data_IF_610267170148
#
_entry.id   IF_610267170148
#
_cell.length_a   1.000
_cell.length_b   1.000
_cell.length_c   1.000
_cell.angle_alpha   90.00
_cell.angle_beta   90.00
_cell.angle_gamma   90.00
#
_symmetry.space_group_name_H-M   'P 1'
#
loop_
_entity.id
_entity.type
_entity.pdbx_description
1 polymer ?
#
# COMPACT_ATOMS: atom_id res chain seq x y z
N UNK A 1 -3.60 -5.58 16.67
CA UNK A 1 -4.17 -4.69 16.72
C UNK A 1 -3.58 -3.37 17.07
N UNK A 2 -3.64 -2.39 15.78
CA UNK A 2 -2.78 -1.10 15.37
C UNK A 2 -3.14 -0.14 17.85
N UNK A 3 -2.18 0.06 17.93
CA UNK A 3 -2.73 1.24 18.88
C UNK A 3 -1.61 2.98 18.22
N UNK A 4 -2.21 3.56 18.75
CA UNK A 4 -2.26 5.07 18.60
C UNK A 4 -1.55 5.53 19.95
N UNK A 5 -0.38 6.11 19.85
CA UNK A 5 0.18 7.00 21.21
C UNK A 5 0.64 8.47 20.37
N UNK A 6 -0.07 8.84 21.07
CA UNK A 6 -0.01 10.76 20.80
C UNK A 6 1.08 11.50 22.20
N UNK A 7 1.67 10.72 22.58
CA UNK A 7 2.15 11.67 23.92
C UNK A 7 3.81 12.64 23.01
N UNK A 8 4.24 12.43 21.82
CA UNK A 8 5.09 12.78 20.90
C UNK A 8 4.74 14.52 20.50
N UNK A 9 3.20 14.35 20.47
CA UNK A 9 2.50 15.67 19.70
C UNK A 9 1.66 16.58 21.20
N UNK A 10 2.00 16.18 22.59
CA UNK A 10 1.53 17.05 23.35
C UNK A 10 2.41 18.50 23.68
N UNK A 11 3.29 18.62 23.74
CA UNK A 11 4.23 20.30 23.56
C UNK A 11 3.53 20.92 22.15
N UNK A 12 3.25 20.33 21.10
CA UNK A 12 2.61 20.89 20.00
C UNK A 12 1.41 20.97 19.80
N UNK A 13 0.13 20.46 20.29
CA UNK A 13 -1.22 20.62 20.12
C UNK A 13 -1.79 20.36 21.59
N UNK A 14 -2.19 21.56 21.92
CA UNK A 14 -2.75 21.87 23.19
C UNK A 14 -4.20 20.63 23.59
N UNK A 15 -4.32 20.17 24.84
CA UNK A 15 -5.92 19.67 24.76
C UNK A 15 -7.40 20.01 24.27
N UNK A 16 -7.30 21.98 24.22
CA UNK A 16 -8.62 22.57 23.32
C UNK A 16 -8.80 21.98 22.07
N UNK A 17 -7.26 22.33 21.69
CA UNK A 17 -7.33 21.90 20.32
C UNK A 17 -7.40 20.63 19.57
N UNK A 18 -6.61 19.90 20.41
CA UNK A 18 -6.87 18.58 20.41
C UNK A 18 -8.53 17.68 20.49
N UNK A 19 -9.09 18.05 21.16
CA UNK A 19 -10.89 17.79 21.77
C UNK A 19 -11.23 18.39 20.50
N UNK A 20 -11.02 20.05 20.38
CA UNK A 20 -12.22 20.21 18.97
C UNK A 20 -12.10 19.30 17.48
N UNK A 21 -11.03 18.86 17.41
CA UNK A 21 -10.61 18.18 16.41
C UNK A 21 -10.94 16.49 16.65
N UNK A 22 -11.19 15.93 17.78
CA UNK A 22 -11.71 14.73 17.81
C UNK A 22 -13.22 14.84 17.62
N UNK A 23 -13.68 16.64 18.09
CA UNK A 23 -15.46 16.13 17.46
C UNK A 23 -15.70 16.96 15.89
N UNK A 24 -14.80 16.98 15.87
CA UNK A 24 -14.57 17.18 14.20
C UNK A 24 -14.73 15.82 13.16
N UNK A 25 -13.99 14.79 13.87
CA UNK A 25 -13.48 13.37 13.26
C UNK A 25 -14.58 12.40 13.90
N UNK A 26 -15.00 12.74 14.69
CA UNK A 26 -16.59 11.98 14.91
C UNK A 26 -17.37 12.54 14.38
N UNK A 27 -17.62 13.88 13.95
CA UNK A 27 -18.71 14.16 12.83
C UNK A 27 -18.46 13.80 11.72
N UNK A 28 -16.81 13.45 11.00
CA UNK A 28 -16.78 12.65 9.70
C UNK A 28 -16.91 11.51 9.58
N UNK A 29 -16.65 10.99 10.73
CA UNK A 29 -17.14 9.40 10.88
C UNK A 29 -18.21 8.95 10.86
N UNK A 30 -19.73 9.91 11.22
CA UNK A 30 -20.41 9.69 11.43
C UNK A 30 -21.16 10.11 9.84
N UNK A 31 -20.21 10.88 9.53
CA UNK A 31 -21.41 11.43 7.79
C UNK A 31 -20.18 10.14 6.57
N UNK A 32 -18.96 9.38 7.29
CA UNK A 32 -18.37 8.24 6.24
C UNK A 32 -19.68 7.23 6.76
N UNK A 33 -19.81 6.86 8.22
CA UNK A 33 -21.35 5.42 8.19
C UNK A 33 -21.95 5.80 7.58
N UNK A 34 -22.91 6.91 7.52
CA UNK A 34 -23.97 7.17 7.22
C UNK A 34 -24.61 7.45 5.53
N UNK A 35 -22.78 7.73 5.05
CA UNK A 35 -22.56 7.65 3.43
C UNK A 35 -23.35 8.89 2.93
N UNK A 36 -23.48 9.99 3.73
CA UNK A 36 -23.32 11.05 3.37
C UNK A 36 -22.76 12.22 2.75
N UNK A 37 -21.20 11.67 2.23
CA UNK A 37 -20.62 12.69 2.37
C UNK A 37 -19.74 12.48 0.94
N UNK A 38 -19.48 13.44 0.30
CA UNK A 38 -18.62 13.41 -1.24
C UNK A 38 -17.90 12.54 -1.28
N UNK A 39 -18.20 11.63 -2.68
CA UNK A 39 -17.58 10.29 -2.92
C UNK A 39 -18.07 9.52 -2.29
N UNK A 40 -19.45 9.56 -1.84
CA UNK A 40 -20.26 8.28 -1.20
C UNK A 40 -20.93 7.15 -2.33
N UNK A 41 -20.24 7.26 -3.14
CA UNK A 41 -20.29 6.01 -4.41
C UNK A 41 -19.21 4.92 -4.22
N UNK A 42 -18.22 5.74 -3.26
CA UNK A 42 -16.97 4.60 -3.48
C UNK A 42 -16.55 4.47 -2.03
N UNK A 43 -18.01 3.91 -1.00
CA UNK A 43 -17.85 3.51 0.51
C UNK A 43 -17.63 1.75 0.34
N UNK A 44 -17.89 0.66 -0.70
CA UNK A 44 -17.61 -0.40 -0.78
C UNK A 44 -16.48 -0.87 -0.05
N UNK A 45 -14.84 -0.32 0.01
CA UNK A 45 -14.32 -0.59 0.95
C UNK A 45 -14.76 -0.90 2.25
N UNK A 46 -15.29 -0.11 3.21
CA UNK A 46 -15.88 -0.48 4.78
C UNK A 46 -16.62 -1.61 5.25
N UNK A 47 -16.18 -2.70 4.68
CA UNK A 47 -16.92 -3.64 5.41
C UNK A 47 -16.43 -5.18 4.18
N UNK A 48 -15.72 -4.64 3.86
CA UNK A 48 -14.59 -6.00 3.10
C UNK A 48 -14.38 -6.53 3.88
N UNK A 49 -13.80 -6.50 4.84
CA UNK A 49 -13.24 -7.74 6.13
C UNK A 49 -14.02 -8.27 6.30
N UNK A 50 -15.43 -8.34 7.04
CA UNK A 50 -16.72 -9.14 7.07
C UNK A 50 -16.99 -9.40 5.97
N UNK A 51 -17.97 -8.89 4.86
CA UNK A 51 -18.20 -9.23 3.55
C UNK A 51 -17.44 -10.70 3.16
N UNK A 52 -15.83 -10.70 2.92
CA UNK A 52 -15.29 -11.49 1.77
C UNK A 52 -14.95 -12.40 3.06
N UNK A 53 -14.49 -12.36 4.37
CA UNK A 53 -14.86 -13.68 5.22
C UNK A 53 -15.89 -14.35 4.81
N UNK A 54 -17.38 -13.92 4.98
CA UNK A 54 -18.55 -14.78 4.74
C UNK A 54 -18.83 -14.82 3.01
N UNK A 55 -17.97 -15.06 2.23
CA UNK A 55 -17.91 -15.10 0.76
C UNK A 55 -16.84 -16.03 0.48
N UNK A 56 -17.21 -16.70 -0.88
CA UNK A 56 -16.06 -17.78 -1.62
C UNK A 56 -15.09 -17.05 -2.34
N UNK A 57 -14.98 -16.24 -2.29
CA UNK A 57 -13.77 -15.55 -2.54
C UNK A 57 -12.03 -16.02 -2.17
N UNK A 58 -11.79 -16.62 -1.38
CA UNK A 58 -11.08 -17.03 -0.37
C UNK A 58 -10.43 -17.88 -1.45
N UNK A 59 -11.52 -18.65 -1.23
CA UNK A 59 -11.92 -20.32 -1.69
C UNK A 59 -11.44 -19.97 -3.16
N UNK A 60 -12.02 -19.26 -4.09
CA UNK A 60 -11.96 -19.26 -5.29
C UNK A 60 -10.11 -18.71 -5.40
N UNK A 61 -9.92 -17.62 -5.04
CA UNK A 61 -8.51 -17.62 -5.23
C UNK A 61 -7.39 -18.80 -4.64
N UNK A 62 -7.65 -19.31 -4.04
CA UNK A 62 -7.13 -20.81 -3.20
C UNK A 62 -7.33 -21.93 -4.60
N UNK A 63 -8.36 -22.04 -5.30
CA UNK A 63 -8.28 -22.83 -6.29
C UNK A 63 -7.86 -22.48 -7.60
N UNK A 64 -7.26 -21.06 -7.79
CA UNK A 64 -6.35 -20.36 -8.51
C UNK A 64 -5.32 -21.13 -8.39
N UNK A 65 -4.58 -20.82 -7.29
CA UNK A 65 -3.55 -21.00 -6.57
C UNK A 65 -3.25 -22.50 -6.90
N UNK A 66 -3.84 -23.52 -6.55
CA UNK A 66 -3.84 -25.04 -6.53
C UNK A 66 -3.87 -25.60 -7.75
N UNK A 67 -4.84 -25.07 -8.84
CA UNK A 67 -4.41 -25.19 -9.97
C UNK A 67 -3.04 -25.18 -10.53
N UNK A 68 -2.62 -23.77 -10.25
CA UNK A 68 -1.45 -23.53 -10.50
C UNK A 68 -0.04 -23.92 -10.30
N UNK A 69 -0.33 -24.83 -8.96
CA UNK A 69 0.67 -25.74 -8.16
C UNK A 69 0.67 -27.09 -9.27
N UNK A 70 -0.41 -27.90 -9.45
CA UNK A 70 -0.29 -28.69 -10.19
C UNK A 70 -0.04 -28.66 -11.46
N UNK A 71 0.08 -27.28 -11.91
CA UNK A 71 1.22 -27.00 -13.62
C UNK A 71 2.65 -27.18 -13.45
N UNK A 72 2.74 -26.69 -11.83
CA UNK A 72 4.22 -26.50 -11.25
C UNK A 72 4.85 -24.84 -12.00
N UNK A 73 3.76 -24.39 -12.06
CA UNK A 73 3.84 -22.65 -12.06
C UNK A 73 4.53 -22.29 -11.11
N UNK A 74 6.11 -21.34 -11.37
CA UNK A 74 7.05 -21.17 -10.26
C UNK A 74 7.39 -19.86 -10.14
N UNK A 75 6.56 -19.21 -11.30
CA UNK A 75 6.99 -17.47 -11.64
C UNK A 75 5.47 -17.32 -11.91
N UNK A 76 4.76 -16.52 -11.16
CA UNK A 76 3.50 -15.59 -11.87
C UNK A 76 3.55 -13.75 -11.84
N UNK A 77 3.52 -12.93 -12.81
CA UNK A 77 3.66 -11.96 -13.53
C UNK A 77 2.01 -11.03 -12.48
N UNK A 78 2.24 -10.49 -12.08
CA UNK A 78 1.11 -9.69 -12.03
C UNK A 78 1.40 -8.29 -12.43
N UNK A 79 -0.11 -8.20 -13.25
CA UNK A 79 0.35 -6.97 -14.23
C UNK A 79 -0.46 -5.86 -13.42
N UNK A 80 -0.63 -4.48 -13.14
CA UNK A 80 -0.91 -3.26 -13.05
C UNK A 80 -0.43 -2.49 -12.40
N UNK A 81 -0.83 -0.98 -11.80
CA UNK A 81 -0.01 -0.20 -11.51
C UNK A 81 -0.86 0.90 -10.33
N UNK A 82 -0.68 1.55 -9.77
CA UNK A 82 -1.10 2.40 -8.40
C UNK A 82 -2.04 1.25 -7.56
N UNK A 83 -3.49 1.61 -6.91
CA UNK A 83 -4.12 0.73 -6.26
C UNK A 83 -3.71 -0.91 -6.93
N UNK A 84 -3.72 -1.39 -7.61
CA UNK A 84 -3.92 -2.41 -8.71
C UNK A 84 -2.57 -3.21 -8.29
N UNK A 85 -1.32 -2.46 -8.04
CA UNK A 85 0.04 -2.83 -7.67
C UNK A 85 0.30 -2.64 -6.16
N UNK A 86 0.29 -1.61 -5.47
CA UNK A 86 0.82 -0.78 -3.87
C UNK A 86 0.22 -1.86 -2.86
N UNK A 87 -0.90 -2.44 -2.25
CA UNK A 87 -1.35 -3.08 -1.81
C UNK A 87 -1.02 -4.40 -2.02
N UNK A 88 -0.66 -5.41 -2.40
CA UNK A 88 -0.39 -6.51 -2.88
C UNK A 88 1.17 -6.04 -2.88
N UNK A 89 1.58 -5.56 -3.45
CA UNK A 89 3.34 -5.29 -3.40
C UNK A 89 3.88 -5.00 -1.75
N UNK A 90 3.04 -4.35 -1.19
CA UNK A 90 3.54 -3.99 0.48
C UNK A 90 2.88 -5.15 1.22
N UNK A 91 1.66 -5.83 1.12
CA UNK A 91 1.83 -7.03 1.90
C UNK A 91 2.85 -7.86 1.69
N UNK A 92 3.27 -8.42 0.15
CA UNK A 92 4.34 -9.58 -0.52
C UNK A 92 5.76 -9.40 0.36
N UNK A 93 6.14 -8.05 0.07
CA UNK A 93 7.47 -7.59 0.63
C UNK A 93 7.49 -7.61 2.41
N UNK A 94 6.35 -7.37 3.26
CA UNK A 94 6.07 -7.06 4.59
C UNK A 94 6.42 -8.67 4.98
N UNK A 95 5.79 -9.47 4.29
CA UNK A 95 5.75 -10.78 4.55
C UNK A 95 6.84 -11.87 4.19
N UNK A 96 7.33 -11.42 3.25
CA UNK A 96 8.43 -12.52 2.81
C UNK A 96 9.60 -12.22 3.71
N UNK A 97 10.33 -13.46 3.39
CA UNK A 97 11.84 -13.12 3.74
C UNK A 97 12.63 -12.46 2.77
N UNK A 98 12.59 -11.42 3.22
CA UNK A 98 14.06 -10.72 2.91
C UNK A 98 14.78 -10.76 1.34
N UNK A 99 15.71 -11.96 1.80
CA UNK A 99 16.99 -12.79 0.92
C UNK A 99 15.66 -14.42 0.38
N UNK A 100 14.78 -14.09 0.02
CA UNK A 100 14.14 -15.45 -0.46
C UNK A 100 14.55 -16.03 -1.94
N UNK A 101 14.90 -14.92 -2.59
CA UNK A 101 15.51 -14.79 -3.91
C UNK A 101 17.15 -16.03 -3.92
N UNK A 102 17.40 -15.41 -2.95
CA UNK A 102 19.23 -15.30 -2.54
C UNK A 102 19.13 -17.26 -1.89
N UNK A 103 18.25 -17.67 -1.14
CA UNK A 103 18.34 -18.69 -0.12
C UNK A 103 17.99 -19.93 -1.39
N UNK A 104 18.78 -21.00 -1.11
CA UNK A 104 18.85 -22.40 -2.23
C UNK A 104 17.44 -22.92 -1.54
N UNK A 105 16.67 -23.22 -0.81
CA UNK A 105 15.56 -23.61 -0.85
C UNK A 105 14.23 -22.39 -0.68
N UNK A 106 13.78 -21.98 -2.01
CA UNK A 106 12.34 -21.27 -2.15
C UNK A 106 11.30 -21.57 -1.25
N UNK A 107 11.29 -22.94 -0.54
CA UNK A 107 9.41 -23.01 -0.69
C UNK A 107 8.90 -23.86 -2.01
N UNK A 108 7.93 -24.10 -1.68
CA UNK A 108 7.00 -24.22 -3.06
C UNK A 108 6.33 -23.38 -3.37
N UNK A 109 6.16 -22.27 -3.18
CA UNK A 109 4.81 -20.98 -3.28
C UNK A 109 5.89 -20.13 -4.89
N UNK A 110 4.97 -19.58 -5.72
CA UNK A 110 5.89 -18.86 -7.14
C UNK A 110 6.53 -17.59 -6.61
N UNK A 111 7.33 -17.65 -7.49
CA UNK A 111 7.91 -16.43 -7.14
C UNK A 111 6.87 -15.27 -7.72
N UNK A 112 6.31 -14.47 -6.85
CA UNK A 112 5.55 -12.64 -7.62
C UNK A 112 6.62 -11.98 -8.16
N UNK A 113 6.18 -11.56 -9.47
CA UNK A 113 6.59 -10.01 -9.97
C UNK A 113 5.72 -9.54 -10.63
N UNK A 114 6.01 -8.28 -10.55
CA UNK A 114 5.44 -7.57 -10.88
C UNK A 114 5.84 -6.18 -12.29
N UNK A 115 4.66 -6.06 -13.26
CA UNK A 115 4.71 -5.48 -14.30
C UNK A 115 3.46 -4.47 -14.51
N UNK A 116 3.96 -3.24 -15.46
CA UNK A 116 2.43 -2.43 -15.74
C UNK A 116 2.99 -1.04 -14.53
N UNK A 117 3.97 -1.07 -13.92
CA UNK A 117 3.79 -0.04 -12.86
C UNK A 117 4.63 1.26 -13.41
N UNK A 118 5.54 0.71 -14.69
CA UNK A 118 6.29 1.84 -15.10
C UNK A 118 6.25 1.68 -16.83
N UNK A 119 6.91 2.53 -17.61
CA UNK A 119 6.89 1.90 -19.10
C UNK A 119 8.29 1.85 -19.66
N UNK A 120 9.67 1.82 -18.41
CA UNK A 120 10.62 1.49 -18.82
C UNK A 120 11.16 0.24 -19.95
N UNK A 121 11.74 0.18 -21.06
CA UNK A 121 11.59 -0.67 -21.80
C UNK A 121 12.93 -1.64 -21.42
N UNK A 122 14.09 -1.42 -20.80
CA UNK A 122 14.83 -1.75 -20.09
C UNK A 122 14.20 -2.48 -19.08
N UNK A 123 13.44 -2.27 -18.03
CA UNK A 123 12.66 -3.29 -16.77
C UNK A 123 11.87 -4.37 -17.84
N UNK A 124 11.31 -4.23 -19.05
CA UNK A 124 10.35 -4.86 -19.65
C UNK A 124 11.18 -5.83 -20.26
N UNK A 125 12.55 -5.62 -21.03
CA UNK A 125 13.59 -6.74 -21.24
C UNK A 125 13.67 -7.48 -20.32
N UNK A 126 14.22 -7.01 -19.23
CA UNK A 126 15.12 -8.19 -17.84
C UNK A 126 13.73 -9.20 -17.60
N UNK A 127 12.47 -8.08 -17.32
CA UNK A 127 11.34 -9.21 -16.92
C UNK A 127 10.96 -10.25 -17.96
N UNK A 128 11.35 -10.14 -19.61
CA UNK A 128 10.72 -11.04 -20.48
C UNK A 128 12.47 -12.14 -20.57
N UNK A 129 13.40 -11.81 -19.78
CA UNK A 129 14.29 -13.05 -19.89
C UNK A 129 13.87 -13.62 -18.53
N UNK A 130 13.31 -13.17 -17.56
CA UNK A 130 13.05 -14.01 -16.70
C UNK A 130 11.89 -14.85 -16.88
N UNK A 131 10.55 -14.48 -17.28
CA UNK A 131 9.71 -15.13 -17.97
C UNK A 131 9.93 -16.56 -19.05
N UNK A 132 11.09 -16.09 -19.16
CA UNK A 132 11.87 -17.13 -20.66
C UNK A 132 12.68 -18.13 -19.80
N UNK A 133 13.15 -17.91 -18.79
CA UNK A 133 13.05 -19.45 -17.93
C UNK A 133 12.58 -19.55 -16.99
N UNK A 134 11.42 -19.36 -16.90
CA UNK A 134 10.40 -20.00 -15.83
C UNK A 134 9.25 -20.40 -16.50
N UNK A 135 8.61 -21.46 -15.60
CA UNK A 135 6.94 -21.63 -15.66
C UNK A 135 6.21 -20.66 -15.35
N UNK A 136 5.76 -20.12 -16.18
CA UNK A 136 4.78 -18.42 -15.95
C UNK A 136 3.44 -18.77 -15.89
N UNK A 137 3.21 -18.03 -15.12
CA UNK A 137 1.26 -17.76 -15.38
C UNK A 137 1.18 -16.06 -15.33
N UNK A 138 -0.01 -15.49 -15.36
CA UNK A 138 -0.22 -14.17 -15.14
C UNK A 138 -1.54 -14.07 -14.47
N UNK A 139 -1.19 -12.93 -13.88
CA UNK A 139 -2.08 -12.08 -13.39
C UNK A 139 -2.41 -10.63 -13.99
N UNK A 140 -3.71 -9.90 -14.64
CA UNK A 140 -3.59 -8.98 -15.02
C UNK A 140 -4.77 -8.35 -14.42
N UNK A 141 -4.52 -7.02 -13.67
CA UNK A 141 -5.32 -6.33 -12.55
C UNK A 141 -5.48 -4.99 -13.61
N UNK A 142 -6.91 -5.04 -14.40
CA UNK A 142 -7.42 -3.48 -14.76
C UNK A 142 -8.65 -3.41 -14.56
N UNK A 143 -9.42 -2.13 -14.37
CA UNK A 143 -10.85 -1.80 -14.24
C UNK A 143 -11.38 -1.79 -15.82
N UNK A 144 -10.69 -0.87 -16.32
CA UNK A 144 -11.24 -0.67 -17.52
C UNK A 144 -10.36 -1.25 -18.85
N UNK A 145 -8.96 -1.90 -18.53
CA UNK A 145 -8.20 -2.58 -19.44
C UNK A 145 -7.51 -1.63 -20.48
N UNK A 146 -7.44 -0.18 -20.43
CA UNK A 146 -7.21 0.70 -21.52
C UNK A 146 -5.93 2.05 -20.52
N UNK A 147 -5.61 1.46 -19.45
CA UNK A 147 -4.22 2.31 -18.63
C UNK A 147 -3.33 1.71 -19.32
N UNK A 148 -2.53 2.92 -19.74
CA UNK A 148 -1.51 2.76 -20.95
C UNK A 148 -0.35 1.60 -20.23
N UNK A 149 -0.02 1.83 -19.08
CA UNK A 149 1.31 0.78 -18.44
C UNK A 149 0.94 -0.61 -18.42
N UNK A 150 0.15 -1.08 -17.53
CA UNK A 150 -0.42 -2.31 -17.82
C UNK A 150 -1.01 -2.73 -19.08
N UNK A 151 -1.57 -1.97 -19.55
CA UNK A 151 -2.22 -2.53 -21.42
C UNK A 151 -0.95 -3.14 -21.86
N UNK A 152 0.04 -1.91 -21.86
CA UNK A 152 1.36 -2.47 -22.85
C UNK A 152 2.11 -3.99 -22.09
N UNK A 153 2.13 -3.68 -21.08
CA UNK A 153 3.40 -4.80 -20.19
C UNK A 153 2.36 -6.31 -20.66
N UNK A 154 0.72 -6.43 -20.56
CA UNK A 154 -0.06 -7.43 -20.65
C UNK A 154 0.07 -7.65 -22.16
N UNK A 155 0.35 -6.89 -23.08
CA UNK A 155 0.26 -7.36 -24.67
C UNK A 155 1.85 -7.85 -24.73
N UNK A 156 2.30 -7.39 -24.09
CA UNK A 156 3.98 -8.02 -24.46
C UNK A 156 4.05 -10.07 -23.66
N UNK A 157 3.45 -9.36 -22.03
CA UNK A 157 3.44 -11.01 -21.35
C UNK A 157 2.47 -11.99 -22.22
N UNK A 158 1.45 -11.28 -22.63
CA UNK A 158 0.35 -12.53 -23.06
C UNK A 158 0.99 -13.40 -24.40
N UNK A 159 1.65 -12.48 -25.72
CA UNK A 159 1.99 -12.62 -26.78
C UNK A 159 2.95 -13.94 -26.50
N UNK A 160 3.80 -13.79 -25.39
CA UNK A 160 4.90 -14.46 -24.77
C UNK A 160 3.97 -15.65 -24.33
N UNK A 161 3.32 -15.72 -23.47
CA UNK A 161 2.90 -17.07 -23.44
C UNK A 161 2.24 -17.64 -24.35
N UNK A 162 1.42 -17.16 -25.17
CA UNK A 162 0.42 -17.84 -26.31
C UNK A 162 1.69 -18.24 -27.11
N UNK A 163 2.57 -17.83 -27.59
CA UNK A 163 3.76 -18.26 -28.45
C UNK A 163 4.55 -19.40 -27.84
N UNK A 164 4.22 -19.73 -26.29
CA UNK A 164 4.98 -20.83 -25.48
C UNK A 164 4.37 -21.78 -24.83
N UNK A 165 2.67 -21.88 -24.55
CA UNK A 165 2.05 -22.42 -24.59
C UNK A 165 0.78 -22.95 -25.22
N UNK A 166 0.57 -21.75 -26.43
CA UNK A 166 -0.16 -22.17 -27.16
C UNK A 166 -1.62 -21.49 -26.71
N UNK A 167 -2.99 -20.92 -27.06
CA UNK A 167 -4.17 -20.32 -26.83
C UNK A 167 -4.76 -20.59 -25.64
N UNK A 168 -4.89 -22.25 -25.85
CA UNK A 168 -6.31 -23.19 -25.07
C UNK A 168 -5.28 -23.08 -23.65
N UNK A 169 -4.34 -23.86 -23.52
CA UNK A 169 -2.98 -23.58 -22.23
C UNK A 169 -2.77 -22.40 -21.64
N UNK A 170 -2.90 -21.24 -22.21
CA UNK A 170 -3.18 -19.88 -22.13
C UNK A 170 -4.26 -19.38 -21.71
N UNK A 171 -5.47 -19.91 -21.67
CA UNK A 171 -6.97 -19.60 -21.06
C UNK A 171 -6.79 -20.27 -19.68
N UNK A 172 -6.08 -21.07 -19.06
CA UNK A 172 -6.12 -21.23 -18.05
C UNK A 172 -4.67 -20.90 -16.87
N UNK A 173 -3.43 -19.97 -17.91
CA UNK A 173 -2.38 -19.73 -17.16
C UNK A 173 -2.47 -18.04 -16.39
N UNK A 174 -3.92 -17.56 -17.32
CA UNK A 174 -4.02 -16.31 -17.16
C UNK A 174 -5.71 -15.71 -16.38
N UNK A 175 -5.49 -15.13 -15.39
CA UNK A 175 -6.53 -14.42 -14.45
C UNK A 175 -6.58 -13.18 -14.50
N UNK A 176 -7.61 -12.59 -14.89
CA UNK A 176 -8.07 -11.08 -15.19
C UNK A 176 -9.19 -10.58 -13.53
N UNK A 177 -8.30 -9.63 -13.29
CA UNK A 177 -8.91 -9.04 -12.27
C UNK A 177 -9.66 -7.87 -13.07
N UNK A 178 -10.67 -7.54 -12.97
CA UNK A 178 -11.78 -6.40 -14.11
C UNK A 178 -12.94 -6.07 -13.33
N UNK A 179 -13.30 -5.25 -14.33
CA UNK A 179 -14.83 -5.26 -14.49
C UNK A 179 -15.80 -6.04 -14.29
N UNK A 180 -16.84 -6.16 -13.82
CA UNK A 180 -17.54 -7.01 -13.83
C UNK A 180 -18.64 -7.42 -15.56
N UNK A 181 -18.94 -6.22 -16.25
CA UNK A 181 -19.32 -6.31 -17.20
C UNK A 181 -18.94 -5.67 -18.26
N UNK A 182 -17.96 -4.62 -18.20
CA UNK A 182 -17.56 -3.75 -18.66
C UNK A 182 -16.17 -3.57 -19.11
N UNK A 183 -15.49 -2.91 -20.07
CA UNK A 183 -14.33 -2.84 -20.50
C UNK A 183 -13.10 -3.49 -21.59
N UNK A 184 -12.17 -2.80 -21.90
CA UNK A 184 -11.64 -3.68 -23.05
C UNK A 184 -11.01 -4.94 -22.44
N UNK A 185 -10.26 -5.58 -21.32
CA UNK A 185 -10.35 -6.29 -20.46
C UNK A 185 -11.37 -7.42 -20.13
N UNK A 186 -12.27 -6.85 -19.86
CA UNK A 186 -13.26 -7.98 -19.90
C UNK A 186 -14.07 -8.50 -20.81
N UNK A 187 -13.99 -7.77 -22.12
CA UNK A 187 -14.53 -8.52 -23.34
C UNK A 187 -13.33 -9.20 -23.71
N UNK A 188 -11.97 -8.91 -23.80
CA UNK A 188 -10.84 -9.99 -23.99
C UNK A 188 -11.00 -11.12 -22.91
N UNK A 189 -11.10 -11.18 -21.91
CA UNK A 189 -11.21 -12.38 -20.79
C UNK A 189 -12.49 -13.74 -21.07
N UNK A 190 -13.18 -12.50 -21.79
CA UNK A 190 -14.58 -13.52 -22.05
C UNK A 190 -14.22 -14.31 -23.30
N UNK A 191 -13.54 -12.93 -24.31
CA UNK A 191 -13.55 -14.01 -25.76
C UNK A 191 -12.06 -15.39 -25.36
N UNK A 192 -11.50 -14.77 -25.07
CA UNK A 192 -10.15 -15.88 -24.55
C UNK A 192 -10.48 -16.66 -23.64
N UNK A 193 -11.58 -16.84 -22.83
CA UNK A 193 -12.05 -17.76 -21.67
C UNK A 193 -11.20 -17.59 -20.21
N UNK A 194 -10.37 -16.65 -20.29
CA UNK A 194 -10.21 -16.59 -19.09
C UNK A 194 -10.66 -16.26 -17.52
N UNK A 195 -10.10 -17.36 -16.68
CA UNK A 195 -11.18 -16.89 -15.15
C UNK A 195 -11.18 -15.85 -15.13
N UNK A 196 -12.00 -14.72 -14.67
CA UNK A 196 -11.95 -13.22 -14.21
C UNK A 196 -12.66 -13.19 -12.48
N UNK A 197 -12.30 -12.25 -11.83
CA UNK A 197 -12.21 -11.47 -10.60
C UNK A 197 -12.90 -10.54 -10.64
N UNK A 198 -13.93 -10.00 -10.24
CA UNK A 198 -14.37 -8.47 -10.17
C UNK A 198 -13.76 -7.80 -9.15
N UNK A 199 -13.79 -6.87 -10.17
CA UNK A 199 -13.32 -5.08 -9.36
C UNK A 199 -14.58 -4.63 -8.97
N UNK A 200 -15.24 -3.99 -7.77
CA UNK A 200 -16.71 -3.98 -7.45
C UNK A 200 -16.42 -2.42 -8.05
N UNK A 201 -17.29 -1.42 -8.55
CA UNK A 201 -17.57 -0.09 -8.91
C UNK A 201 -17.63 1.01 -7.91
N UNK A 202 -17.92 0.33 -6.95
CA UNK A 202 -17.81 1.55 -5.36
C UNK A 202 -16.36 1.33 -4.80
N UNK A 203 -15.55 0.30 -5.12
CA UNK A 203 -14.39 0.70 -4.44
C UNK A 203 -13.22 1.16 -5.28
N UNK A 204 -12.40 2.59 -4.71
CA UNK A 204 -11.68 3.01 -5.38
C UNK A 204 -10.30 2.45 -4.94
N UNK A 205 -9.55 2.46 -6.50
CA UNK A 205 -8.02 2.05 -6.85
C UNK A 205 -6.99 2.11 -5.39
N UNK A 206 -6.82 2.82 -4.01
CA UNK A 206 -6.03 2.65 -3.17
C UNK A 206 -6.50 2.17 -2.01
N UNK A 207 -8.27 2.01 -2.15
CA UNK A 207 -8.59 1.23 -1.08
C UNK A 207 -9.42 -0.59 -1.58
N UNK A 208 -8.60 -1.03 -2.27
CA UNK A 208 -8.61 -2.27 -2.95
C UNK A 208 -7.72 -3.10 -2.69
N UNK A 209 -6.94 -3.42 -1.56
CA UNK A 209 -6.16 -4.42 -0.84
C UNK A 209 -6.97 -4.86 -0.53
N UNK A 210 -8.01 -5.41 -0.05
CA UNK A 210 -9.31 -6.22 0.83
C UNK A 210 -9.78 -6.91 -0.65
N UNK A 211 -9.69 -6.67 -1.58
CA UNK A 211 -10.58 -7.10 -2.79
C UNK A 211 -9.58 -8.24 -3.31
N UNK A 212 -10.30 -8.46 -4.68
CA UNK A 212 -9.21 -9.61 -5.54
C UNK A 212 -7.87 -8.97 -5.94
N UNK A 213 -8.07 -7.90 -6.16
CA UNK A 213 -6.62 -6.89 -6.17
C UNK A 213 -5.68 -7.02 -5.47
N UNK A 214 -6.27 -7.05 -4.38
CA UNK A 214 -4.58 -6.96 -3.38
C UNK A 214 -4.60 -9.10 -2.64
N UNK A 215 -6.13 -9.85 -2.99
CA UNK A 215 -6.18 -10.84 -2.07
C UNK A 215 -5.74 -11.94 -3.27
N UNK A 216 -5.80 -11.39 -3.93
CA UNK A 216 -5.60 -13.05 -5.37
C UNK A 216 -4.01 -13.31 -5.04
N UNK A 217 -3.40 -12.23 -5.53
CA UNK A 217 -1.49 -11.93 -5.32
C UNK A 217 -1.00 -12.86 -3.98
N UNK A 218 -1.32 -12.32 -3.01
CA UNK A 218 -1.44 -13.09 -1.43
C UNK A 218 -1.67 -14.25 -1.61
N UNK A 219 -2.52 -14.57 -1.58
CA UNK A 219 -2.75 -16.37 -1.97
C UNK A 219 -1.87 -17.32 -2.79
N UNK A 220 -1.87 -16.60 -4.03
CA UNK A 220 -0.59 -17.24 -4.80
C UNK A 220 0.52 -17.21 -4.18
N UNK A 221 1.32 -15.85 -3.34
CA UNK A 221 2.68 -16.12 -2.37
C UNK A 221 2.57 -17.80 -1.36
N UNK A 222 1.27 -17.92 -0.85
CA UNK A 222 1.18 -18.90 -0.01
C UNK A 222 0.61 -18.24 1.35
N UNK A 223 0.96 -16.63 1.71
CA UNK A 223 0.30 -16.26 2.72
C UNK A 223 -1.03 -16.59 3.03
N UNK A 224 -1.63 -16.30 4.61
CA UNK A 224 -2.56 -16.85 5.20
C UNK A 224 -3.85 -15.60 5.17
N UNK A 225 -4.41 -15.16 3.77
CA UNK A 225 -5.46 -14.26 3.50
C UNK A 225 -6.31 -14.08 4.70
N UNK A 226 -7.09 -15.26 5.44
CA UNK A 226 -7.66 -15.47 6.13
C UNK A 226 -7.28 -14.60 7.72
N UNK A 227 -6.19 -14.70 7.97
CA UNK A 227 -5.60 -14.11 8.93
C UNK A 227 -5.79 -12.51 8.89
N UNK A 228 -5.24 -12.43 8.07
CA UNK A 228 -4.71 -11.17 7.26
C UNK A 228 -6.40 -10.18 7.26
N UNK A 229 -7.58 -11.06 6.97
CA UNK A 229 -9.01 -10.65 7.02
C UNK A 229 -9.30 -10.57 9.01
N UNK A 230 -9.16 -11.59 8.96
CA UNK A 230 -9.71 -11.57 10.55
C UNK A 230 -8.84 -9.70 11.09
N UNK A 231 -7.51 -9.57 11.29
CA UNK A 231 -7.14 -8.53 11.51
C UNK A 231 -7.73 -6.96 10.99
N UNK A 232 -7.88 -7.29 9.93
CA UNK A 232 -8.58 -6.14 9.46
C UNK A 232 -10.75 -5.96 9.72
N UNK A 233 -10.89 -7.34 9.87
CA UNK A 233 -12.29 -7.53 11.01
C UNK A 233 -11.81 -6.51 12.50
N UNK A 234 -11.05 -7.45 12.62
CA UNK A 234 -10.98 -6.46 13.80
C UNK A 234 -10.47 -5.06 14.12
N UNK A 235 -10.07 -4.33 13.01
CA UNK A 235 -10.02 -2.76 12.89
C UNK A 235 -11.18 -2.04 12.44
N UNK A 236 -12.15 -2.69 11.36
CA UNK A 236 -13.33 -2.38 11.00
C UNK A 236 -14.24 -2.24 12.59
N UNK A 237 -14.21 -3.34 13.65
CA UNK A 237 -14.75 -2.47 14.53
C UNK A 237 -14.31 -2.28 16.02
N UNK A 238 -13.41 -1.72 16.04
CA UNK A 238 -12.99 -1.03 16.45
C UNK A 238 -12.93 0.92 15.90
N UNK A 239 -12.71 0.79 14.79
CA UNK A 239 -12.29 2.41 13.68
C UNK A 239 -14.42 2.46 13.85
N UNK A 240 -15.07 1.60 13.93
CA UNK A 240 -16.73 1.95 13.81
C UNK A 240 -17.14 2.74 15.41
N UNK A 241 -16.07 2.36 16.48
CA UNK A 241 -16.54 3.21 17.73
C UNK A 241 -16.75 4.98 17.48
N UNK A 242 -18.18 4.90 18.21
CA UNK A 242 -18.24 6.40 18.14
C UNK A 242 -17.77 6.91 19.56
N UNK A 243 -16.69 6.80 19.60
CA UNK A 243 -15.61 7.73 21.15
C UNK A 243 -14.20 7.78 20.22
N UNK A 244 -13.67 8.91 21.50
CA UNK A 244 -12.31 9.28 20.95
C UNK A 244 -11.86 7.98 21.83
N UNK A 245 -11.61 6.85 22.07
CA UNK A 245 -11.37 6.02 22.47
C UNK A 245 -10.86 4.72 20.91
N UNK A 246 -11.46 5.27 19.95
CA UNK A 246 -10.84 4.91 18.28
C UNK A 246 -9.94 5.89 17.65
N UNK A 247 -8.98 4.80 17.39
CA UNK A 247 -7.39 4.51 17.30
C UNK A 247 -7.43 5.75 15.28
N UNK A 248 -8.63 5.29 15.15
CA UNK A 248 -8.83 6.21 13.05
C UNK A 248 -9.27 7.42 14.17
N UNK A 249 -9.76 8.04 14.39
CA UNK A 249 -10.51 9.34 15.12
C UNK A 249 -8.85 9.92 15.62
N UNK A 250 -8.18 8.93 16.80
CA UNK A 250 -7.60 9.54 17.56
C UNK A 250 -6.02 10.18 16.43
N UNK A 251 -5.88 9.61 15.66
CA UNK A 251 -4.75 9.93 14.24
C UNK A 251 -5.10 10.79 13.52
N UNK A 252 -6.56 10.61 12.75
CA UNK A 252 -7.04 11.51 12.27
C UNK A 252 -7.17 13.21 12.78
N UNK A 253 -7.79 13.34 13.87
CA UNK A 253 -7.16 14.45 14.67
C UNK A 253 -6.48 15.47 14.95
N UNK A 254 -5.41 14.52 15.38
CA UNK A 254 -4.11 15.17 15.54
C UNK A 254 -3.60 15.21 14.21
N UNK A 255 -3.40 14.63 13.48
CA UNK A 255 -2.87 15.45 12.15
C UNK A 255 -3.62 16.50 11.42
N UNK A 256 -4.39 16.47 11.57
CA UNK A 256 -5.25 17.60 10.97
C UNK A 256 -5.07 19.10 12.11
N UNK A 257 -5.04 18.59 13.56
CA UNK A 257 -4.68 19.96 14.60
C UNK A 257 -2.95 20.63 14.13
N UNK A 258 -2.41 19.37 13.84
CA UNK A 258 -0.95 19.62 13.39
C UNK A 258 -0.32 20.48 12.35
N UNK A 259 -1.73 20.45 11.38
CA UNK A 259 -2.13 20.92 9.58
C UNK A 259 -2.67 22.59 10.03
N UNK A 260 -3.51 22.29 10.58
CA UNK A 260 -4.18 23.79 11.17
C UNK A 260 -2.72 24.76 11.84
N UNK A 261 -2.27 24.24 12.35
CA UNK A 261 -0.36 24.43 12.74
C UNK A 261 0.52 24.90 11.80
N UNK A 262 0.42 24.21 10.35
CA UNK A 262 1.46 24.55 9.24
C UNK A 262 2.35 23.45 9.26
N UNK A 263 1.88 22.50 10.27
CA UNK A 263 3.10 21.12 9.71
C UNK A 263 2.17 20.81 8.31
N UNK A 264 2.67 20.95 7.04
CA UNK A 264 2.39 20.36 5.72
C UNK A 264 2.63 19.07 5.40
N UNK A 265 3.91 18.42 6.02
CA UNK A 265 4.61 17.20 5.13
C UNK A 265 4.23 16.01 6.09
N UNK A 266 3.73 15.22 6.02
CA UNK A 266 3.95 14.04 7.02
C UNK A 266 4.73 12.97 6.51
N UNK A 267 5.75 12.68 7.48
CA UNK A 267 6.63 11.33 7.26
C UNK A 267 6.62 10.29 8.08
N UNK A 268 6.09 9.06 7.13
CA UNK A 268 5.81 7.74 7.93
C UNK A 268 7.42 6.94 7.88
N UNK A 269 7.88 6.74 9.28
CA UNK A 269 8.49 6.29 9.75
C UNK A 269 8.66 4.60 9.66
N UNK A 270 9.38 3.97 8.95
CA UNK A 270 9.81 2.62 9.41
C UNK A 270 11.14 2.16 9.99
N UNK A 271 11.20 1.53 11.14
CA UNK A 271 12.96 1.11 11.49
C UNK A 271 13.08 -0.83 11.37
N UNK A 272 11.81 -0.90 10.15
CA UNK A 272 12.30 -2.12 9.55
C UNK A 272 11.84 -2.29 8.36
N UNK A 273 12.71 -2.99 7.43
CA UNK A 273 13.08 -2.85 6.16
C UNK A 273 12.01 -3.37 5.56
N UNK A 274 11.02 -4.31 5.48
CA UNK A 274 9.86 -5.08 5.37
C UNK A 274 9.00 -4.06 4.98
N UNK A 275 8.75 -2.89 5.97
CA UNK A 275 7.69 -1.80 5.79
C UNK A 275 8.09 -0.79 4.52
N UNK A 276 9.07 -0.90 3.91
CA UNK A 276 9.30 0.10 2.55
C UNK A 276 7.87 0.43 2.18
N UNK A 277 7.14 -0.91 1.70
CA UNK A 277 6.24 -0.45 0.70
C UNK A 277 4.94 0.06 1.61
N UNK A 278 5.06 -0.43 2.38
CA UNK A 278 3.77 -0.09 3.75
C UNK A 278 3.74 1.79 3.32
N UNK A 279 4.96 2.29 3.58
CA UNK A 279 5.28 3.65 2.98
C UNK A 279 4.83 4.07 1.89
N UNK A 280 5.05 3.29 0.53
CA UNK A 280 4.59 3.18 -0.57
C UNK A 280 3.14 3.12 -0.90
N UNK A 281 2.29 2.20 -0.61
CA UNK A 281 1.29 2.65 -0.53
C UNK A 281 0.21 3.07 0.24
N UNK A 282 1.06 3.57 1.57
CA UNK A 282 0.00 4.97 2.30
C UNK A 282 0.30 6.36 1.83
N UNK A 283 1.54 6.47 0.87
CA UNK A 283 1.70 7.66 -0.14
C UNK A 283 0.81 8.04 -1.02
N UNK A 284 0.45 6.57 -1.70
CA UNK A 284 -0.92 6.93 -2.88
C UNK A 284 -1.97 6.99 -2.05
N UNK A 285 -2.19 6.09 -0.67
CA UNK A 285 -3.52 6.27 -0.11
C UNK A 285 -3.63 8.02 0.48
N UNK A 286 -2.93 8.59 0.76
CA UNK A 286 -3.46 9.78 1.45
C UNK A 286 -3.08 10.82 0.43
N UNK A 287 -2.08 10.52 -0.98
CA UNK A 287 -1.85 11.56 -1.48
C UNK A 287 -2.90 11.82 -2.38
N UNK A 288 -3.39 10.80 -2.93
CA UNK A 288 -4.70 10.72 -4.01
C UNK A 288 -6.02 11.63 -3.12
N UNK A 289 -5.99 11.02 -1.59
CA UNK A 289 -7.41 11.39 -1.17
C UNK A 289 -7.38 12.81 -0.45
N UNK A 290 -5.91 12.76 -0.38
CA UNK A 290 -5.81 14.42 0.75
C UNK A 290 -5.84 15.99 -0.33
N UNK A 291 -4.57 15.54 -1.11
CA UNK A 291 -4.14 16.59 -1.77
C UNK A 291 -5.20 17.41 -3.13
N UNK A 292 -6.13 17.88 -2.51
CA UNK A 292 -7.08 18.80 -3.25
C UNK A 292 -7.07 19.75 -3.06
N UNK A 293 -7.78 20.74 -3.85
CA UNK A 293 -8.74 21.84 -3.63
C UNK A 293 -7.62 22.80 -2.99
N UNK A 294 -6.67 22.77 -3.35
CA UNK A 294 -4.89 23.58 -3.09
C UNK A 294 -4.67 22.92 -1.21
N UNK A 295 -5.54 21.92 -1.31
CA UNK A 295 -5.21 21.45 0.61
C UNK A 295 -4.58 20.30 0.52
N UNK A 296 -4.40 19.94 1.68
CA UNK A 296 -3.97 18.31 1.62
C UNK A 296 -2.27 17.91 2.65
N UNK A 297 -2.05 17.49 3.07
CA UNK A 297 -0.41 16.96 4.13
C UNK A 297 0.10 16.31 2.83
N UNK A 298 1.36 16.81 2.83
CA UNK A 298 2.12 16.14 1.65
C UNK A 298 2.63 14.83 2.18
N UNK A 299 2.16 13.01 1.99
CA UNK A 299 2.74 12.55 2.31
C UNK A 299 4.26 12.10 1.42
N UNK A 300 5.01 11.92 2.56
CA UNK A 300 6.65 11.27 2.50
C UNK A 300 7.00 9.92 3.35
N UNK A 301 7.86 9.34 3.03
CA UNK A 301 7.76 8.21 3.53
C UNK A 301 9.62 7.76 3.79
N UNK A 302 10.08 7.10 5.50
CA UNK A 302 11.74 7.24 4.95
C UNK A 302 11.79 5.64 6.03
N UNK A 303 12.93 5.06 5.78
CA UNK A 303 13.35 3.51 6.09
C UNK A 303 14.51 4.10 7.35
N UNK A 304 14.07 4.16 8.64
CA UNK A 304 15.53 4.33 9.64
C UNK A 304 15.47 3.16 9.98
N UNK A 305 17.15 2.60 10.22
CA UNK A 305 18.09 3.89 10.76
C UNK A 305 18.91 4.37 9.53
N UNK A 306 18.49 3.85 8.08
CA UNK A 306 19.05 4.05 7.13
C UNK A 306 19.22 5.34 6.30
N UNK A 307 18.00 5.60 6.58
CA UNK A 307 17.61 7.55 5.81
C UNK A 307 18.05 8.50 7.06
N UNK A 308 18.17 8.24 8.00
CA UNK A 308 18.88 8.80 9.23
C UNK A 308 20.57 9.66 8.70
N UNK A 309 21.08 8.40 7.96
CA UNK A 309 22.30 9.26 7.20
C UNK A 309 22.06 10.20 5.96
N UNK A 310 20.68 10.34 5.93
CA UNK A 310 20.25 11.04 4.52
C UNK A 310 19.11 12.15 4.49
N UNK A 311 18.32 11.39 5.38
CA UNK A 311 16.82 12.62 5.73
C UNK A 311 17.32 13.24 6.98
N UNK A 312 18.06 12.61 8.12
CA UNK A 312 17.98 12.77 9.66
C UNK A 312 18.34 14.07 9.62
N UNK A 313 19.19 14.94 9.08
CA UNK A 313 19.62 16.30 9.01
C UNK A 313 18.80 17.40 9.01
N UNK A 314 17.86 17.57 7.80
CA UNK A 314 16.54 17.91 7.33
C UNK A 314 15.33 17.84 8.22
N UNK A 315 15.32 17.04 9.19
CA UNK A 315 14.36 16.40 9.68
C UNK A 315 14.63 16.82 11.12
N UNK A 316 15.94 16.76 11.69
CA UNK A 316 16.27 17.59 13.05
C UNK A 316 16.20 18.76 13.05
N UNK A 317 16.89 19.28 11.75
CA UNK A 317 17.28 20.93 11.93
C UNK A 317 16.82 21.90 10.55
N UNK A 318 16.10 21.21 9.62
CA UNK A 318 15.79 21.78 8.71
C UNK A 318 14.50 22.94 8.89
N UNK A 319 13.54 22.80 8.09
CA UNK A 319 12.21 23.66 8.32
C UNK A 319 11.15 22.74 9.18
N UNK A 320 10.50 23.30 9.95
CA UNK A 320 9.40 23.31 10.86
C UNK A 320 7.96 23.50 10.33
N UNK A 321 7.72 22.74 8.90
CA UNK A 321 6.96 22.28 8.35
C UNK A 321 6.25 20.92 8.36
N UNK A 322 7.02 19.80 8.96
CA UNK A 322 6.70 18.53 9.10
C UNK A 322 6.40 17.78 10.25
N UNK A 323 5.69 16.97 10.38
CA UNK A 323 5.60 15.71 11.65
C UNK A 323 5.88 14.36 11.19
N UNK A 324 6.41 13.97 12.02
CA UNK A 324 6.41 12.46 12.12
C UNK A 324 5.15 11.41 12.45
N UNK A 325 5.12 10.06 11.66
CA UNK A 325 4.31 9.14 12.11
C UNK A 325 5.16 7.79 11.99
N UNK A 326 5.61 7.47 12.79
CA UNK A 326 6.06 5.97 13.48
C UNK A 326 5.60 5.07 13.44
N UNK A 327 5.75 3.65 12.70
CA UNK A 327 5.33 2.90 12.94
C UNK A 327 6.08 1.60 13.67
N UNK A 328 5.84 1.88 14.71
CA UNK A 328 6.78 0.56 15.82
C UNK A 328 6.25 -0.69 15.64
N UNK A 329 7.00 -1.38 15.50
CA UNK A 329 7.29 -3.14 15.64
C UNK A 329 7.60 -3.69 16.94
N UNK A 330 6.74 -3.74 17.56
CA UNK A 330 6.86 -4.53 19.18
C UNK A 330 7.48 -5.42 19.49
N UNK A 331 7.54 -6.70 18.59
CA UNK A 331 8.80 -7.82 18.57
C UNK A 331 8.92 -8.15 17.32
N UNK A 332 9.69 -8.49 17.16
CA UNK A 332 10.60 -9.15 15.95
C UNK A 332 10.36 -10.87 16.05
N UNK A 333 10.19 -11.59 14.81
CA UNK A 333 9.95 -12.53 14.15
C UNK A 333 10.88 -13.54 14.77
N UNK A 334 12.13 -12.90 14.74
CA UNK A 334 13.32 -14.05 14.74
C UNK A 334 14.11 -12.23 15.42
N UNK A 335 15.31 -13.47 16.55
CA UNK A 335 16.52 -13.52 17.63
C UNK A 335 17.32 -13.23 16.82
N UNK A 336 18.56 -12.23 17.19
CA UNK A 336 19.94 -12.58 16.86
C UNK A 336 20.72 -11.92 18.05
N UNK A 337 21.79 -12.58 19.06
CA UNK A 337 21.87 -11.33 20.21
C UNK A 337 23.72 -11.05 19.62
N UNK A 338 23.76 -10.27 20.09
CA UNK A 338 25.29 -9.68 20.08
C UNK A 338 26.37 -10.34 20.90
N UNK A 339 27.48 -10.93 20.02
CA UNK A 339 28.34 -11.99 21.07
C UNK A 339 29.35 -10.65 21.18
N UNK A 340 30.15 -11.09 22.56
CA UNK A 340 31.43 -10.74 22.80
C UNK A 340 32.47 -10.53 21.66
N UNK A 341 33.04 -9.45 21.35
CA UNK A 341 34.37 -9.75 20.79
C UNK A 341 35.52 -9.16 21.39
N UNK A 342 36.69 -10.26 21.77
CA UNK A 342 37.82 -10.01 22.72
C UNK A 342 38.53 -9.16 21.99
N UNK A 343 39.12 -8.64 21.26
CA UNK A 343 39.45 -7.46 20.80
C UNK A 343 38.88 -6.17 21.03
N UNK A 344 37.68 -5.83 20.92
CA UNK A 344 36.75 -4.91 21.56
C UNK A 344 37.28 -3.78 20.78
N UNK A 345 37.65 -3.92 19.64
CA UNK A 345 38.69 -2.94 18.71
C UNK A 345 37.52 -1.69 18.21
N UNK A 346 36.14 -2.05 18.05
CA UNK A 346 34.97 -1.09 17.65
C UNK A 346 34.14 -0.55 18.62
N UNK A 347 34.91 -1.08 20.10
CA UNK A 347 34.32 -0.39 21.09
C UNK A 347 32.88 -0.72 21.31
N UNK A 348 32.04 -2.33 20.92
CA UNK A 348 31.20 -2.25 20.91
C UNK A 348 30.68 -3.40 22.07
N UNK A 349 31.46 -3.90 22.78
CA UNK A 349 31.57 -4.88 23.71
C UNK A 349 30.07 -4.70 24.82
N UNK A 350 29.67 -3.11 25.44
CA UNK A 350 28.69 -2.75 25.81
C UNK A 350 27.38 -3.28 25.53
N UNK A 351 27.47 -3.50 24.41
CA UNK A 351 26.31 -4.45 23.62
C UNK A 351 26.04 -5.72 23.98
N UNK A 352 27.34 -6.31 24.26
CA UNK A 352 27.43 -8.09 24.37
C UNK A 352 26.14 -8.13 25.32
N UNK A 353 25.28 -9.45 24.39
CA UNK A 353 23.74 -9.75 25.35
C UNK A 353 22.91 -9.28 25.00
N UNK A 354 22.66 -8.19 24.15
CA UNK A 354 21.45 -7.36 24.11
C UNK A 354 21.56 -7.75 22.50
N UNK A 355 19.88 -8.07 22.19
CA UNK A 355 19.17 -8.56 20.75
C UNK A 355 19.43 -7.23 19.94
N UNK A 356 19.66 -7.34 18.74
CA UNK A 356 19.90 -6.40 17.95
C UNK A 356 18.57 -5.47 17.53
N UNK A 357 17.19 -6.32 17.87
CA UNK A 357 16.13 -5.50 18.10
C UNK A 357 16.21 -4.77 19.29
N UNK A 358 16.63 -5.03 20.56
CA UNK A 358 16.87 -3.74 21.05
C UNK A 358 17.81 -2.64 20.88
N UNK A 359 18.67 -2.54 19.85
CA UNK A 359 19.44 -1.78 19.71
C UNK A 359 18.43 -0.52 18.50
N UNK A 360 17.84 -1.45 18.00
CA UNK A 360 16.90 -0.74 17.24
C UNK A 360 15.79 -0.32 17.88
N UNK A 361 15.15 -0.38 19.00
CA UNK A 361 14.32 -0.14 19.19
C UNK A 361 14.68 1.32 20.29
N UNK A 362 16.20 1.41 20.93
CA UNK A 362 16.91 2.30 21.07
C UNK A 362 17.22 3.15 19.96
N UNK A 363 17.48 2.76 18.61
CA UNK A 363 17.59 4.00 17.73
C UNK A 363 16.92 5.11 17.42
N UNK A 364 15.06 4.14 17.61
CA UNK A 364 13.77 4.89 17.40
C UNK A 364 13.34 5.55 18.44
N UNK A 365 13.45 5.03 20.10
CA UNK A 365 13.20 5.84 20.83
C UNK A 365 14.23 6.95 20.58
N UNK A 366 15.65 7.14 20.93
CA UNK A 366 16.27 7.89 20.65
C UNK A 366 16.48 8.96 19.59
N UNK A 367 15.62 9.15 18.19
CA UNK A 367 15.21 9.90 17.65
C UNK A 367 14.22 10.37 17.80
N UNK A 368 13.20 9.43 18.16
CA UNK A 368 11.73 10.26 18.53
C UNK A 368 12.07 11.29 19.81
N UNK A 369 13.07 11.36 20.26
CA UNK A 369 13.02 11.95 21.64
C UNK A 369 13.77 13.10 21.18
N UNK A 370 15.20 13.03 20.40
CA UNK A 370 15.34 14.29 19.52
C UNK A 370 14.93 15.21 18.51
N UNK A 371 14.18 14.58 17.78
CA UNK A 371 12.42 15.05 16.81
C UNK A 371 12.19 15.88 18.05
N UNK A 372 11.57 15.23 18.51
CA UNK A 372 10.83 15.90 19.01
C UNK A 372 11.43 17.42 19.73
N UNK A 373 12.35 17.52 20.42
CA UNK A 373 13.28 18.51 21.14
C UNK A 373 13.59 19.23 19.73
N UNK A 374 13.57 18.77 18.96
CA UNK A 374 13.99 19.79 17.73
C UNK A 374 12.91 20.27 17.05
N UNK A 375 11.64 20.52 17.67
CA UNK A 375 10.38 20.76 16.83
C UNK A 375 9.65 19.90 15.95
N UNK A 376 9.70 18.79 15.81
CA UNK A 376 9.16 17.74 15.21
C UNK A 376 8.41 16.86 15.67
N UNK A 377 6.84 17.19 15.94
CA UNK A 377 5.43 16.20 16.65
C UNK A 377 6.28 14.95 15.97
N UNK A 378 5.18 13.91 17.19
CA UNK A 378 6.06 12.39 16.60
C UNK A 378 4.32 11.93 17.16
N UNK A 379 3.81 11.36 16.18
CA UNK A 379 2.28 10.63 16.17
C UNK A 379 3.49 8.62 16.25
N UNK A 380 3.24 7.80 17.01
CA UNK A 380 3.26 6.73 17.18
C UNK A 380 2.31 5.49 16.91
N UNK A 381 2.62 4.68 16.04
CA UNK A 381 1.55 3.40 15.58
C UNK A 381 2.14 2.29 16.12
N UNK A 382 1.88 1.57 17.04
CA UNK A 382 2.30 0.52 17.29
C UNK A 382 1.35 -0.93 16.51
N UNK A 383 1.96 -1.85 16.27
CA UNK A 383 1.66 -3.36 15.95
C UNK A 383 2.58 -4.07 16.42
N UNK A 384 2.01 -5.56 17.26
CA UNK A 384 3.07 -6.56 17.92
C UNK A 384 3.76 -7.06 17.17
N UNK A 385 3.44 -7.44 15.96
CA UNK A 385 4.92 -7.94 14.85
C UNK A 385 4.54 -7.84 13.86
N UNK A 386 5.33 -7.95 12.49
CA UNK A 386 4.78 -7.81 11.36
C UNK A 386 3.80 -9.35 10.92
N UNK A 387 3.28 -9.10 10.69
CA UNK A 387 2.22 -10.85 10.12
C UNK A 387 0.83 -10.78 9.39
N UNK A 388 0.53 -11.44 9.17
CA UNK A 388 -0.66 -11.10 8.18
C UNK A 388 -2.14 -10.55 8.60
N UNK A 389 -2.52 -10.64 10.15
CA UNK A 389 -3.39 -10.06 11.10
C UNK A 389 -2.63 -8.78 11.29
N UNK A 390 -1.92 -8.19 11.62
CA UNK A 390 -1.02 -7.05 12.04
C UNK A 390 -1.41 -6.04 10.83
N UNK A 391 -1.16 -6.82 9.69
CA UNK A 391 -0.94 -5.99 8.39
C UNK A 391 -2.21 -5.65 8.06
N UNK A 392 -3.04 -6.75 8.06
CA UNK A 392 -4.24 -6.31 7.28
C UNK A 392 -5.03 -5.25 8.48
N UNK A 393 -4.85 -5.41 9.98
CA UNK A 393 -5.18 -4.27 10.49
C UNK A 393 -4.66 -3.04 10.68
N UNK A 394 -3.54 -2.77 10.03
CA UNK A 394 -2.72 -1.38 9.44
C UNK A 394 -3.22 -1.10 8.59
N UNK A 395 -4.40 -1.73 6.78
CA UNK A 395 -4.57 -1.41 6.15
C UNK A 395 -5.80 -1.20 5.79
N UNK A 396 -6.92 -1.62 6.80
CA UNK A 396 -8.05 -0.79 7.33
C UNK A 396 -7.86 0.30 8.21
N UNK A 397 -7.02 -0.01 9.37
CA UNK A 397 -6.99 1.58 9.96
C UNK A 397 -6.43 2.43 9.50
N UNK A 398 -5.74 2.95 8.28
CA UNK A 398 -4.72 3.88 7.56
C UNK A 398 -6.42 3.77 6.69
N UNK A 399 -6.89 3.13 5.68
CA UNK A 399 -8.03 3.92 5.15
C UNK A 399 -9.10 3.81 5.72
N UNK A 400 -9.53 3.70 6.56
CA UNK A 400 -10.59 4.47 7.85
C UNK A 400 -10.30 5.51 8.56
N UNK A 401 -8.95 6.15 8.81
CA UNK A 401 -8.28 7.37 9.29
C UNK A 401 -8.56 8.28 8.00
N UNK A 402 -7.85 7.64 6.71
CA UNK A 402 -7.97 8.39 5.53
C UNK A 402 -9.52 9.44 5.47
N UNK A 403 -10.41 8.53 5.08
CA UNK A 403 -11.91 8.73 4.96
C UNK A 403 -12.12 9.82 6.29
N UNK A 404 -11.80 9.51 7.14
CA UNK A 404 -11.94 10.54 7.96
C UNK A 404 -11.53 12.13 8.15
N UNK A 405 -9.91 11.63 8.10
CA UNK A 405 -9.15 12.84 7.85
C UNK A 405 -9.18 13.68 6.67
N UNK A 406 -9.78 13.07 5.60
CA UNK A 406 -10.37 13.97 4.16
C UNK A 406 -11.62 14.72 4.24
N UNK A 407 -12.60 14.48 5.06
CA UNK A 407 -13.68 14.77 5.40
C UNK A 407 -13.60 16.11 6.61
N UNK A 408 -12.62 15.55 7.59
CA UNK A 408 -12.26 16.58 8.28
C UNK A 408 -11.52 17.82 7.70
N UNK A 409 -10.65 17.82 7.08
CA UNK A 409 -9.85 18.29 5.96
C UNK A 409 -10.77 19.38 4.88
N UNK A 410 -12.36 18.53 4.76
CA UNK A 410 -13.14 19.49 3.99
C UNK A 410 -13.31 19.01 2.17
N UNK A 411 -12.52 17.86 1.95
CA UNK A 411 -12.09 17.32 0.63
C UNK A 411 -13.04 16.29 0.23
N UNK A 412 -13.37 16.10 -0.86
CA UNK A 412 -13.72 14.59 -1.24
C UNK A 412 -12.71 13.12 -1.08
N UNK A 413 -12.65 12.61 -0.26
CA UNK A 413 -11.35 11.46 -0.07
C UNK A 413 -11.29 10.31 -0.98
N UNK A 414 -12.03 9.96 -1.98
CA UNK A 414 -12.53 9.21 -3.08
C UNK A 414 -12.46 9.57 -4.43
N UNK A 415 -12.44 10.68 -4.41
CA UNK A 415 -11.75 10.78 -6.36
C UNK A 415 -10.54 11.30 -6.31
N UNK A 416 -9.53 11.29 -7.28
CA UNK A 416 -8.93 11.80 -7.83
C UNK A 416 -8.62 12.88 -8.95
N UNK A 417 -9.25 13.74 -9.20
CA UNK A 417 -9.31 14.69 -10.55
C UNK A 417 -8.16 15.22 -11.74
N UNK A 418 -7.07 15.17 -10.54
CA UNK A 418 -5.86 15.97 -10.84
C UNK A 418 -5.07 14.78 -11.51
N UNK A 419 -5.14 13.69 -11.59
CA UNK A 419 -4.57 12.77 -12.40
C UNK A 419 -5.22 13.05 -13.75
N UNK A 420 -6.25 13.09 -14.26
CA UNK A 420 -6.60 13.30 -15.70
C UNK A 420 -5.40 14.12 -17.15
N UNK A 421 -5.32 15.04 -16.68
CA UNK A 421 -4.63 16.13 -17.13
C UNK A 421 -3.37 15.36 -17.62
N UNK A 422 -2.23 14.88 -16.97
CA UNK A 422 -1.46 14.21 -17.52
C UNK A 422 -1.52 13.08 -18.51
N UNK A 423 -2.49 12.18 -18.08
CA UNK A 423 -3.08 11.09 -19.06
C UNK A 423 -3.46 11.86 -20.31
N UNK A 424 -4.23 12.72 -20.21
CA UNK A 424 -4.59 13.44 -21.87
C UNK A 424 -3.29 13.83 -22.60
N UNK A 425 -2.46 14.65 -21.83
CA UNK A 425 -1.41 14.69 -22.78
C UNK A 425 -0.33 13.69 -23.11
N UNK A 426 -0.70 12.73 -22.05
CA UNK A 426 0.27 11.27 -22.98
C UNK A 426 -0.15 10.85 -24.06
N UNK A 427 -1.82 10.65 -23.56
CA UNK A 427 -2.49 10.38 -25.10
C UNK A 427 -2.01 11.10 -26.37
N UNK A 428 -2.30 12.39 -26.12
CA UNK A 428 -2.45 13.19 -27.51
C UNK A 428 -0.70 13.17 -27.72
N UNK A 429 0.23 12.97 -27.26
CA UNK A 429 1.23 13.47 -27.44
C UNK A 429 2.03 11.59 -28.45
N UNK A 430 1.33 10.54 -27.44
CA UNK A 430 1.36 9.19 -28.11
C UNK A 430 0.84 9.22 -29.37
N UNK A 431 -0.12 10.01 -30.54
CA UNK A 431 -0.57 10.13 -31.45
C UNK A 431 -1.80 9.28 -31.23
N UNK A 432 -3.06 9.41 -29.60
CA UNK A 432 -4.20 8.67 -29.99
C UNK A 432 -5.17 9.34 -30.45
N UNK A 433 -5.75 8.24 -31.49
CA UNK A 433 -7.46 8.75 -32.32
C UNK A 433 -7.72 9.81 -31.50
N UNK A 434 -8.20 10.78 -31.92
CA UNK A 434 -9.48 11.82 -31.26
C UNK A 434 -8.45 12.88 -30.48
N UNK A 435 -7.15 12.69 -30.40
CA UNK A 435 -6.31 13.77 -29.39
C UNK A 435 -5.58 14.66 -30.60
N UNK A 436 -5.84 14.90 -32.06
CA UNK A 436 -4.91 15.61 -33.03
C UNK A 436 -4.84 17.19 -32.52
N UNK A 437 -5.83 17.47 -32.12
CA UNK A 437 -5.93 19.24 -32.10
C UNK A 437 -5.13 19.43 -30.67
N UNK A 438 -5.60 18.81 -29.75
CA UNK A 438 -3.94 18.74 -28.76
C UNK A 438 -3.16 18.18 -29.01
N UNK A 439 -2.64 17.30 -29.11
CA UNK A 439 -1.14 17.14 -29.73
C UNK A 439 -0.38 18.07 -30.05
N UNK A 440 -1.19 18.66 -31.39
CA UNK A 440 -0.75 20.11 -32.07
C UNK A 440 0.00 21.44 -31.00
N UNK A 441 -1.28 21.75 -30.26
CA UNK A 441 -0.93 22.41 -29.34
C UNK A 441 -0.28 22.42 -27.91
N UNK A 442 -0.19 20.98 -27.83
CA UNK A 442 1.22 20.62 -26.76
C UNK A 442 2.31 20.60 -27.90
N UNK A 443 2.63 20.25 -29.02
CA UNK A 443 3.81 20.31 -29.62
C UNK A 443 4.50 21.80 -30.27
N UNK A 444 3.33 22.73 -29.93
CA UNK A 444 3.55 24.45 -30.00
C UNK A 444 4.79 24.63 -28.55
N UNK A 445 4.75 24.12 -27.88
CA UNK A 445 5.04 24.59 -25.96
C UNK A 445 6.74 23.89 -25.93
N UNK A 446 6.86 22.91 -26.70
CA UNK A 446 8.23 22.18 -26.94
C UNK A 446 8.92 22.80 -27.66
#
# INVERSE_FOLDING_TARGET
MVKVNLSGCSSFVNDADYKAYVEKSLAALEVLENETGAGNDFLGWKHLPSETLNSTLVAECEAVRDAWAAKNVDLVVVIGIGGSYLGAKCALEALSHLFAKQLKNKGAAPEIVFAGQNLSEEYMCELMDLVQERNAACVVISKSGTTTEPAVAFRLVKKYLEDTYGKAEVAERIVAVTDKARGALKGLATQEGYKTFVIEDNVGGRFSVLTPVGILPIVLAGFDINAMLQGALAMEEACAKKCECNPAIQYAAMRNALYAQGKKIEILVAYNPKLTFLGEWWKQLYGESEGKDGLGIFPASVNFTTDLHSMGQYIQDGERTLMETVVTVEKSNRSMLIENDPQNLDGLNFLTGKHVEECNAMAELGTQLAHIDGGVPQLSLSIERINEYNLGALFYFFEKACGISGYVLGVNPFDQPGVEAYKKNMFALLGKPGYEEMAEALKARL
#
